data_IF_219702077284
#
_entry.id   IF_219702077284
#
_cell.length_a   1.000
_cell.length_b   1.000
_cell.length_c   1.000
_cell.angle_alpha   90.00
_cell.angle_beta   90.00
_cell.angle_gamma   90.00
#
_symmetry.space_group_name_H-M   'P 1'
#
loop_
_entity.id
_entity.type
_entity.pdbx_description
1 polymer ?
#
# COMPACT_ATOMS: atom_id res chain seq x y z
N UNK A 1 -7.27 4.93 -2.42
CA UNK A 1 -7.68 3.78 -3.06
C UNK A 1 -8.73 3.76 -1.98
N UNK A 2 -9.71 2.79 -2.03
CA UNK A 2 -10.49 2.30 -0.79
C UNK A 2 -10.17 1.09 -0.40
N UNK A 3 -10.60 0.52 0.72
CA UNK A 3 -10.65 -0.55 1.52
C UNK A 3 -10.95 -1.49 0.61
N UNK A 4 -11.87 -1.78 -0.50
CA UNK A 4 -12.58 -2.48 -0.81
C UNK A 4 -11.77 -2.44 -2.12
N UNK A 5 -11.07 -1.86 -2.59
CA UNK A 5 -10.07 -1.75 -3.89
C UNK A 5 -9.08 -2.34 -3.37
N UNK A 6 -8.36 -2.05 -2.58
CA UNK A 6 -7.24 -2.59 -2.30
C UNK A 6 -7.60 -4.34 -1.75
N UNK A 7 -8.67 -4.29 -1.13
CA UNK A 7 -8.77 -6.09 -0.90
C UNK A 7 -8.88 -6.76 -2.68
N UNK A 8 -9.82 -6.63 -2.87
CA UNK A 8 -10.00 -6.98 -4.78
C UNK A 8 -8.50 -7.03 -5.90
N UNK A 9 -7.74 -5.80 -5.39
CA UNK A 9 -6.01 -5.91 -5.34
C UNK A 9 -5.55 -6.85 -5.16
N UNK A 10 -5.34 -6.79 -3.76
CA UNK A 10 -4.53 -8.37 -3.16
C UNK A 10 -5.34 -9.55 -3.49
N UNK A 11 -6.47 -9.70 -3.48
CA UNK A 11 -7.46 -10.87 -4.26
C UNK A 11 -6.21 -11.26 -5.51
N UNK A 12 -6.53 -10.48 -6.41
CA UNK A 12 -5.93 -10.95 -7.81
C UNK A 12 -4.86 -10.78 -8.06
N UNK A 13 -4.17 -10.43 -7.26
CA UNK A 13 -2.31 -10.52 -7.46
C UNK A 13 -1.58 -11.25 -6.13
N UNK A 14 -2.48 -12.15 -5.30
CA UNK A 14 -1.43 -13.00 -4.42
C UNK A 14 0.03 -13.27 -4.78
N UNK A 15 -0.13 -13.73 -5.99
CA UNK A 15 2.12 -14.23 -6.52
C UNK A 15 2.54 -12.88 -6.67
N UNK A 16 2.43 -11.46 -6.50
CA UNK A 16 3.47 -10.40 -7.06
C UNK A 16 3.35 -9.53 -5.55
N UNK A 17 2.53 -9.88 -4.59
CA UNK A 17 2.35 -9.26 -3.38
C UNK A 17 3.22 -9.86 -2.22
N UNK A 18 3.48 -10.82 -2.69
CA UNK A 18 4.43 -11.65 -1.73
C UNK A 18 5.84 -10.73 -1.36
N UNK A 19 6.25 -10.45 -0.21
CA UNK A 19 7.51 -10.64 0.07
C UNK A 19 8.43 -11.43 -0.30
N UNK A 20 9.44 -11.02 -0.80
CA UNK A 20 10.36 -12.66 -1.40
C UNK A 20 11.16 -12.74 0.01
N UNK A 21 11.42 -12.31 1.12
CA UNK A 21 11.71 -12.52 2.38
C UNK A 21 10.42 -13.73 3.41
N UNK A 22 9.26 -13.79 2.85
CA UNK A 22 8.34 -14.45 3.64
C UNK A 22 8.15 -14.15 4.92
N UNK A 23 8.58 -13.11 5.44
CA UNK A 23 8.57 -12.43 6.92
C UNK A 23 7.33 -10.84 7.13
N UNK A 24 6.26 -11.55 7.34
CA UNK A 24 5.18 -10.26 8.04
C UNK A 24 4.33 -10.81 6.47
N UNK A 25 2.75 -10.37 6.84
CA UNK A 25 1.76 -10.28 5.89
C UNK A 25 2.34 -9.27 5.16
N UNK A 26 2.09 -9.84 3.64
CA UNK A 26 2.21 -8.47 2.84
C UNK A 26 1.66 -6.93 3.27
N UNK A 27 2.63 -6.03 3.47
CA UNK A 27 2.11 -4.57 4.17
C UNK A 27 0.73 -3.84 4.05
N UNK A 28 -0.15 -4.48 2.40
CA UNK A 28 -1.68 -4.05 2.27
C UNK A 28 -2.43 -4.46 2.92
N UNK A 29 -2.28 -5.93 3.56
CA UNK A 29 -2.69 -6.93 4.18
C UNK A 29 -2.92 -6.05 6.08
N UNK A 30 -1.72 -5.95 6.59
CA UNK A 30 -1.78 -4.97 7.75
C UNK A 30 -2.84 -3.96 7.30
N UNK A 31 -2.48 -3.44 6.53
CA UNK A 31 -3.45 -1.78 6.01
C UNK A 31 -4.65 -2.40 6.11
N UNK A 32 -5.24 -3.27 5.63
CA UNK A 32 -6.66 -3.86 5.18
C UNK A 32 -7.35 -3.93 7.06
N UNK A 33 -6.37 -4.70 7.91
CA UNK A 33 -6.85 -4.78 9.17
C UNK A 33 -6.96 -3.80 9.63
N UNK A 34 -5.91 -2.63 9.75
CA UNK A 34 -6.26 -1.35 10.37
C UNK A 34 -7.26 -0.65 10.01
N UNK A 35 -7.79 -0.53 8.18
CA UNK A 35 -8.78 0.29 8.25
C UNK A 35 -9.88 -0.89 8.51
N UNK A 36 -10.22 -1.76 8.95
CA UNK A 36 -11.08 -2.48 9.71
C UNK A 36 -11.25 -2.23 11.43
N UNK A 37 -10.17 -1.71 11.93
CA UNK A 37 -10.44 -1.15 13.36
C UNK A 37 -11.00 0.20 13.52
N UNK A 38 -11.71 -0.09 14.62
CA UNK A 38 -11.83 1.67 15.14
C UNK A 38 -11.07 1.86 15.45
N UNK A 39 -11.12 3.74 15.69
CA UNK A 39 -10.14 4.66 15.90
C UNK A 39 -9.45 4.57 17.22
N UNK A 40 -10.26 3.83 18.25
CA UNK A 40 -9.86 3.53 19.83
C UNK A 40 -8.92 1.97 20.08
N UNK A 41 -9.48 1.28 19.14
CA UNK A 41 -8.49 -0.17 19.20
C UNK A 41 -7.60 0.17 18.29
N UNK A 42 -7.09 0.90 17.46
CA UNK A 42 -5.64 1.12 17.03
C UNK A 42 -4.24 0.90 17.94
N UNK A 43 -3.77 0.41 18.00
CA UNK A 43 -2.53 0.31 18.99
C UNK A 43 -1.05 0.76 17.77
N UNK A 44 0.10 1.01 18.50
CA UNK A 44 1.44 1.38 18.42
C UNK A 44 1.92 0.95 16.77
N UNK A 45 2.11 -0.83 17.14
CA UNK A 45 1.96 -1.58 15.62
C UNK A 45 1.31 -1.23 15.17
N UNK A 46 0.29 -0.31 14.83
CA UNK A 46 -0.77 0.12 13.63
C UNK A 46 0.03 0.92 13.23
N UNK A 47 0.05 2.43 14.18
CA UNK A 47 1.24 3.43 13.50
C UNK A 47 2.29 2.82 12.85
N UNK A 48 3.04 2.18 13.36
CA UNK A 48 4.27 2.00 12.96
C UNK A 48 4.28 1.33 11.32
N UNK A 49 3.23 0.32 11.43
CA UNK A 49 2.56 -0.05 10.01
C UNK A 49 2.25 0.86 8.86
N UNK A 50 1.73 2.10 9.62
CA UNK A 50 1.20 3.56 8.54
C UNK A 50 2.38 4.36 8.31
N UNK A 51 3.46 4.32 9.39
CA UNK A 51 4.77 4.95 9.16
C UNK A 51 5.09 4.86 7.73
N UNK A 52 5.39 3.41 7.90
CA UNK A 52 6.23 2.36 6.63
C UNK A 52 5.76 2.49 5.08
N UNK A 53 4.08 2.69 5.07
CA UNK A 53 3.18 2.76 4.17
C UNK A 53 3.36 4.33 3.79
N UNK A 54 3.72 5.37 4.51
CA UNK A 54 3.95 7.06 4.10
C UNK A 54 4.89 6.56 3.66
N UNK A 55 6.18 5.87 4.35
CA UNK A 55 8.11 5.96 3.41
C UNK A 55 7.75 5.98 2.49
N UNK A 56 7.27 4.21 2.08
CA UNK A 56 7.21 3.62 0.28
C UNK A 56 6.59 4.77 -0.18
N UNK A 57 5.23 5.30 0.07
CA UNK A 57 4.73 6.31 -0.67
C UNK A 57 5.23 7.45 -1.23
N UNK A 58 6.53 7.76 0.01
CA UNK A 58 7.10 9.26 -0.16
C UNK A 58 8.05 8.95 -1.01
N UNK A 59 9.33 7.71 -1.12
CA UNK A 59 9.88 6.93 -1.76
C UNK A 59 9.84 6.71 -3.39
N UNK A 60 8.69 6.20 -3.21
CA UNK A 60 8.04 6.10 -4.94
C UNK A 60 7.37 6.96 -5.39
N UNK A 61 7.20 8.29 -4.66
CA UNK A 61 6.59 9.32 -5.35
C UNK A 61 7.60 10.71 -4.81
N UNK A 62 8.89 10.76 -5.12
CA UNK A 62 9.51 11.64 -4.67
C UNK A 62 9.83 11.94 -6.31
N UNK A 63 10.44 13.14 -6.55
CA UNK A 63 10.64 13.67 -7.89
C UNK A 63 10.26 13.40 -9.16
N UNK A 64 8.90 12.55 -8.93
CA UNK A 64 7.85 12.07 -10.14
C UNK A 64 6.65 13.01 -10.30
N UNK A 65 6.28 12.65 -11.48
CA UNK A 65 5.41 13.53 -12.25
C UNK A 65 4.60 12.50 -12.24
N UNK A 66 3.06 12.64 -11.97
CA UNK A 66 1.83 11.65 -12.04
C UNK A 66 1.75 10.71 -13.46
N UNK A 67 2.52 11.39 -14.74
CA UNK A 67 2.50 11.15 -15.85
C UNK A 67 3.69 10.00 -15.94
N UNK A 68 4.88 10.06 -15.03
CA UNK A 68 5.84 8.85 -14.48
C UNK A 68 5.49 8.32 -13.68
N UNK A 69 4.63 8.39 -12.75
CA UNK A 69 4.48 7.52 -12.00
C UNK A 69 3.52 5.96 -12.53
N UNK A 70 2.51 6.37 -13.92
CA UNK A 70 1.12 5.53 -14.14
C UNK A 70 2.33 5.10 -14.81
N UNK A 71 3.21 5.79 -16.01
CA UNK A 71 4.16 4.71 -16.98
C UNK A 71 5.00 3.75 -16.32
N UNK A 72 5.14 4.21 -15.26
CA UNK A 72 6.17 2.93 -14.59
C UNK A 72 5.54 2.26 -13.92
N UNK A 73 5.28 0.88 -14.72
CA UNK A 73 4.27 -0.56 -14.36
C UNK A 73 4.97 -0.32 -12.79
N UNK A 74 6.01 -0.84 -12.46
CA UNK A 74 6.34 -1.21 -11.00
C UNK A 74 6.56 -1.00 -10.19
N UNK A 75 6.57 0.85 -10.07
CA UNK A 75 6.17 1.65 -9.34
C UNK A 75 4.63 2.35 -9.10
N UNK A 76 4.19 2.30 -9.89
CA UNK A 76 2.49 1.54 -9.89
C UNK A 76 2.25 0.78 -8.97
N UNK A 77 2.52 -0.55 -9.58
CA UNK A 77 2.59 -1.75 -8.39
C UNK A 77 2.99 -1.58 -7.30
N UNK A 78 4.59 -1.03 -6.59
CA UNK A 78 4.69 -0.88 -5.45
C UNK A 78 3.56 0.07 -4.52
N UNK A 79 3.29 0.93 -5.36
CA UNK A 79 2.19 2.05 -4.51
C UNK A 79 0.99 1.10 -4.47
N UNK A 80 0.21 1.08 -5.54
CA UNK A 80 -0.92 0.48 -5.05
C UNK A 80 -0.56 -1.19 -4.17
N UNK A 81 0.35 -1.63 -4.12
CA UNK A 81 0.45 -3.07 -2.68
C UNK A 81 0.49 -2.36 -1.45
N UNK A 82 0.37 -1.01 -0.79
CA UNK A 82 0.29 -0.43 -0.02
C UNK A 82 -1.31 0.26 0.20
N UNK A 83 -1.38 0.72 -0.84
CA UNK A 83 -3.20 0.76 -0.98
C UNK A 83 -2.64 2.38 -1.95
N UNK A 84 -2.10 2.97 -2.38
CA UNK A 84 -1.94 4.46 -2.96
C UNK A 84 -2.24 4.08 -4.31
N UNK A 85 -2.96 4.62 -5.29
CA UNK A 85 -2.86 4.64 -6.33
C UNK A 85 -3.21 6.40 -6.59
N UNK A 86 -1.72 5.96 -7.60
CA UNK A 86 -1.26 7.56 -8.14
C UNK A 86 -1.99 7.95 -8.93
N UNK A 87 -3.05 7.33 -9.25
CA UNK A 87 -4.06 8.26 -11.00
C UNK A 87 -5.24 9.18 -10.04
N UNK A 88 -5.60 8.51 -8.86
CA UNK A 88 -6.59 9.29 -7.93
C UNK A 88 -5.98 10.08 -7.16
N UNK A 89 -4.41 10.24 -6.46
CA UNK A 89 -4.09 10.68 -5.92
C UNK A 89 -3.62 12.41 -6.07
N UNK A 90 -3.85 12.38 -7.59
CA UNK A 90 -3.62 13.59 -8.04
C UNK A 90 -4.76 14.63 -8.27
#
# INVERSE_FOLDING_TARGET
MTSRELTDWLGERKELVADPAGKAPPLGEAVLEILRKRRMDLTTDDVDTMWRVIAIVEDETEGQSIGELISDERRKYRLMNVGHDPIKAG
#
